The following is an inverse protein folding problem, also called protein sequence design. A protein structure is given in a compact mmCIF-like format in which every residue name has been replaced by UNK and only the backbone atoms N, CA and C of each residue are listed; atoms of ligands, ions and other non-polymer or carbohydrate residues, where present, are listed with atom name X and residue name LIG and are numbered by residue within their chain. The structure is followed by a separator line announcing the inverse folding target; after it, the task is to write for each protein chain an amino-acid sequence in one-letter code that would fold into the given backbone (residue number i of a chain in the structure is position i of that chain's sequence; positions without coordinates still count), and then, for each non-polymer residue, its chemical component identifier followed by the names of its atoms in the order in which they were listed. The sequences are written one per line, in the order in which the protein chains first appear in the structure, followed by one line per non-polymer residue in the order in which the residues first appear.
data_IF_414324051296
#
_entry.id   IF_414324051296
#
_cell.length_a   1.000
_cell.length_b   1.000
_cell.length_c   1.000
_cell.angle_alpha   90.00
_cell.angle_beta   90.00
_cell.angle_gamma   90.00
#
_symmetry.space_group_name_H-M   'P 1'
#
loop_
_entity.id
_entity.type
_entity.pdbx_description
1 polymer ?
#
# COMPACT_ATOMS: atom_id res chain seq x y z
N UNK A 1 24.83 -88.13 13.61
CA UNK A 1 25.93 -87.00 13.73
C UNK A 1 25.36 -85.69 13.95
N UNK A 2 25.59 -85.31 15.63
CA UNK A 2 25.15 -84.13 16.14
C UNK A 2 26.28 -83.06 15.85
N UNK A 3 26.12 -81.82 14.90
CA UNK A 3 26.75 -80.78 15.33
C UNK A 3 26.12 -79.39 14.81
N UNK A 4 25.04 -78.75 16.04
CA UNK A 4 25.64 -77.38 16.48
C UNK A 4 25.60 -76.26 15.74
N UNK A 5 24.35 -75.46 15.64
CA UNK A 5 23.94 -74.68 14.76
C UNK A 5 24.57 -73.99 15.70
N UNK A 6 25.45 -72.49 15.30
CA UNK A 6 25.81 -71.02 16.11
C UNK A 6 24.99 -70.07 15.98
N UNK A 7 24.42 -69.73 16.66
CA UNK A 7 23.30 -68.32 16.48
C UNK A 7 23.30 -67.47 17.87
N UNK A 8 23.63 -66.43 18.03
CA UNK A 8 24.25 -65.11 17.71
C UNK A 8 25.03 -64.58 18.61
N UNK A 9 26.12 -63.59 18.07
CA UNK A 9 26.91 -62.88 18.50
C UNK A 9 27.17 -61.24 18.53
N UNK A 10 26.06 -60.94 17.86
CA UNK A 10 25.98 -59.75 17.50
C UNK A 10 24.88 -58.72 17.85
N UNK A 11 24.05 -59.56 18.18
CA UNK A 11 22.58 -58.78 18.89
C UNK A 11 22.19 -58.59 20.09
N UNK A 12 23.92 -58.38 21.02
CA UNK A 12 23.16 -58.20 22.34
C UNK A 12 24.73 -56.82 22.54
N UNK A 13 24.71 -55.88 21.97
CA UNK A 13 25.40 -54.63 22.15
C UNK A 13 25.03 -53.21 21.28
N UNK A 14 23.59 -53.14 21.62
CA UNK A 14 22.66 -52.04 20.77
C UNK A 14 21.55 -51.85 22.19
N UNK A 15 22.02 -52.12 23.19
CA UNK A 15 20.74 -51.87 24.14
C UNK A 15 21.23 -51.39 25.24
N UNK A 16 22.26 -49.95 24.94
CA UNK A 16 22.53 -49.12 26.38
C UNK A 16 22.82 -47.64 25.67
N UNK A 17 21.58 -47.04 25.52
CA UNK A 17 21.19 -45.76 25.10
C UNK A 17 19.53 -45.76 25.46
N UNK A 18 19.54 -45.71 26.92
CA UNK A 18 17.83 -45.58 27.27
C UNK A 18 18.38 -44.61 28.57
N UNK A 19 18.87 -43.51 28.65
CA UNK A 19 18.45 -42.67 29.79
C UNK A 19 19.04 -41.00 29.11
N UNK A 20 17.89 -40.24 28.83
CA UNK A 20 17.91 -38.96 28.36
C UNK A 20 16.73 -38.67 29.61
N UNK A 21 17.35 -37.39 30.82
CA UNK A 21 16.77 -37.18 31.60
C UNK A 21 15.19 -36.51 30.74
N UNK A 22 14.38 -36.37 31.46
CA UNK A 22 12.81 -36.24 31.30
C UNK A 22 13.25 -34.07 31.57
N UNK A 23 13.05 -33.81 30.49
CA UNK A 23 12.72 -32.48 30.66
C UNK A 23 11.75 -32.36 31.23
N UNK A 24 11.68 -31.52 32.57
CA UNK A 24 10.11 -30.91 33.19
C UNK A 24 9.41 -29.70 32.94
N UNK A 25 8.14 -29.63 32.21
CA UNK A 25 7.71 -28.90 31.86
C UNK A 25 7.69 -27.39 32.41
N UNK A 26 8.58 -26.09 31.76
CA UNK A 26 8.50 -25.31 32.17
C UNK A 26 7.41 -24.51 32.84
N UNK A 27 7.12 -23.25 34.13
CA UNK A 27 6.11 -22.86 33.98
C UNK A 27 5.30 -21.95 32.81
N UNK A 28 4.84 -22.39 32.19
CA UNK A 28 3.91 -21.39 31.39
C UNK A 28 3.45 -20.14 31.69
N UNK A 29 3.70 -18.95 31.49
CA UNK A 29 3.45 -17.86 31.94
C UNK A 29 1.97 -17.49 31.83
N UNK A 30 0.47 -17.78 32.66
CA UNK A 30 -0.29 -17.13 31.92
C UNK A 30 -0.67 -15.89 31.68
N UNK A 31 -0.61 -15.37 30.18
CA UNK A 31 -1.10 -14.34 30.02
C UNK A 31 -2.26 -13.55 29.93
N UNK A 32 -3.56 -14.36 31.19
CA UNK A 32 -4.72 -13.80 31.35
C UNK A 32 -3.99 -12.86 32.86
N UNK A 33 -3.10 -12.69 33.50
CA UNK A 33 -2.95 -11.73 34.66
C UNK A 33 -1.62 -10.67 34.14
N UNK A 34 -1.67 -9.75 32.78
CA UNK A 34 -0.91 -8.72 32.45
C UNK A 34 -1.76 -7.72 32.10
N UNK A 35 -3.12 -8.32 31.91
CA UNK A 35 -4.27 -7.77 31.07
C UNK A 35 -5.03 -6.66 31.64
N UNK A 36 -4.70 -6.39 33.25
CA UNK A 36 -5.63 -5.72 33.83
C UNK A 36 -4.53 -4.83 34.60
N UNK A 37 -3.99 -4.70 34.45
CA UNK A 37 -3.42 -3.11 35.21
C UNK A 37 -2.89 -1.98 34.17
N UNK A 38 -3.49 -1.87 33.25
CA UNK A 38 -3.14 -1.09 31.62
C UNK A 38 -4.85 0.12 31.80
N UNK A 39 -5.60 -0.12 32.44
CA UNK A 39 -6.84 0.80 32.27
C UNK A 39 -7.33 1.63 33.45
N UNK A 40 -6.44 1.70 34.06
CA UNK A 40 -6.68 3.47 35.16
C UNK A 40 -5.60 4.17 35.47
N UNK A 41 -5.09 4.33 34.63
CA UNK A 41 -4.42 5.77 34.96
C UNK A 41 -4.37 6.68 33.82
N UNK A 42 -5.18 6.80 33.06
CA UNK A 42 -5.02 7.84 31.58
C UNK A 42 -6.72 8.67 32.44
N UNK A 43 -7.27 8.65 33.51
CA UNK A 43 -8.04 9.66 33.74
C UNK A 43 -7.82 10.95 34.59
N UNK A 44 -6.33 10.87 35.29
CA UNK A 44 -6.00 11.82 36.39
C UNK A 44 -5.40 12.39 35.21
N UNK A 45 -4.78 13.00 34.03
CA UNK A 45 -4.30 13.78 33.76
C UNK A 45 -4.94 15.32 33.19
N UNK A 46 -6.14 14.48 32.33
CA UNK A 46 -7.15 15.32 31.58
C UNK A 46 -7.88 16.61 32.14
N UNK A 47 -7.46 16.38 33.87
CA UNK A 47 -8.70 17.53 34.81
C UNK A 47 -7.40 19.00 34.83
N UNK A 48 -6.00 18.48 35.01
CA UNK A 48 -5.37 19.73 35.07
C UNK A 48 -5.16 21.09 34.48
N UNK A 49 -5.90 20.70 33.03
CA UNK A 49 -5.38 21.60 31.86
C UNK A 49 -6.21 23.10 32.02
N UNK A 50 -7.40 22.93 32.75
CA UNK A 50 -8.63 24.18 32.87
C UNK A 50 -8.92 25.23 33.61
N UNK A 51 -7.37 25.77 33.66
CA UNK A 51 -7.05 27.02 34.35
C UNK A 51 -6.03 28.09 34.30
N UNK A 52 -6.16 28.36 32.77
CA UNK A 52 -5.05 28.86 32.18
C UNK A 52 -6.19 30.48 31.88
N UNK A 53 -6.49 30.98 32.83
CA UNK A 53 -7.11 32.28 32.52
C UNK A 53 -6.13 33.06 31.58
N UNK A 54 -6.56 33.25 30.40
CA UNK A 54 -6.54 34.24 29.68
C UNK A 54 -6.60 35.74 29.52
N UNK A 55 -5.84 36.52 30.22
CA UNK A 55 -5.81 37.82 30.36
C UNK A 55 -5.71 38.59 29.27
N UNK A 56 -7.10 39.43 28.74
CA UNK A 56 -7.35 40.07 27.45
C UNK A 56 -7.07 41.30 27.95
N UNK A 57 -6.18 41.86 27.38
CA UNK A 57 -5.36 42.83 27.29
C UNK A 57 -5.87 43.63 26.05
N UNK A 58 -6.32 44.57 25.71
CA UNK A 58 -7.11 45.36 25.16
C UNK A 58 -5.76 46.23 24.29
N UNK A 59 -4.79 45.96 22.67
CA UNK A 59 -4.37 46.37 22.81
C UNK A 59 -4.60 48.05 21.42
N UNK A 60 -4.34 48.87 21.77
CA UNK A 60 -4.66 50.51 21.49
C UNK A 60 -5.05 50.18 19.63
N UNK A 61 -5.77 50.68 18.88
CA UNK A 61 -6.58 50.82 18.02
C UNK A 61 -5.36 51.62 17.00
N UNK A 62 -4.84 51.62 16.21
CA UNK A 62 -3.94 52.03 14.77
C UNK A 62 -5.23 52.80 14.37
N UNK A 63 -5.24 54.28 14.08
CA UNK A 63 -5.96 55.20 13.07
C UNK A 63 -5.33 55.07 12.35
N UNK A 64 -6.60 54.47 10.68
CA UNK A 64 -6.28 54.25 9.31
C UNK A 64 -6.63 55.68 8.93
N UNK A 65 -5.42 56.78 8.59
CA UNK A 65 -5.82 58.16 8.21
C UNK A 65 -6.07 57.50 6.48
N UNK A 66 -7.47 58.03 5.81
CA UNK A 66 -7.63 57.99 4.20
C UNK A 66 -7.07 59.30 3.97
N UNK A 67 -5.64 58.53 2.78
CA UNK A 67 -5.03 59.51 1.59
C UNK A 67 -5.78 58.72 0.64
N UNK A 68 -6.75 59.35 -0.31
CA UNK A 68 -7.06 59.37 -1.84
C UNK A 68 -5.76 59.48 -2.62
N UNK A 69 -6.50 59.39 -4.28
CA UNK A 69 -4.91 58.61 -4.93
C UNK A 69 -4.23 59.55 -5.98
N UNK A 70 -3.40 59.22 -6.78
CA UNK A 70 -3.52 58.67 -8.18
C UNK A 70 -3.51 57.86 -8.70
N UNK A 71 -3.92 57.48 -9.84
CA UNK A 71 -3.86 56.11 -10.81
C UNK A 71 -2.84 56.38 -11.30
N UNK A 72 -1.99 55.61 -11.60
CA UNK A 72 -1.53 55.51 -12.88
C UNK A 72 -1.01 53.58 -13.00
N UNK A 73 -1.43 53.49 -14.52
CA UNK A 73 -1.28 52.16 -15.04
C UNK A 73 -0.39 51.90 -14.95
N UNK A 74 0.48 50.88 -14.52
CA UNK A 74 1.82 50.37 -15.39
C UNK A 74 1.58 49.43 -16.02
N UNK A 75 1.31 49.11 -17.61
CA UNK A 75 1.13 48.59 -18.35
C UNK A 75 2.30 48.13 -18.39
N UNK A 76 2.56 46.64 -17.74
CA UNK A 76 3.63 45.87 -17.75
C UNK A 76 3.66 44.85 -19.10
N UNK A 77 3.89 45.13 -20.48
CA UNK A 77 3.99 44.27 -21.46
C UNK A 77 4.69 43.28 -21.25
N UNK A 78 4.60 42.18 -20.90
CA UNK A 78 5.75 41.24 -20.89
C UNK A 78 5.62 40.52 -22.57
N UNK A 79 7.18 40.52 -22.68
CA UNK A 79 7.28 40.19 -23.87
C UNK A 79 8.35 39.10 -23.85
N UNK A 80 7.08 37.88 -23.76
CA UNK A 80 8.13 36.50 -24.26
C UNK A 80 8.21 36.16 -24.73
N UNK A 81 9.88 36.05 -25.05
CA UNK A 81 10.93 35.64 -25.99
C UNK A 81 11.00 34.71 -26.01
N UNK A 82 10.31 34.00 -26.77
CA UNK A 82 10.59 32.02 -27.21
C UNK A 82 11.63 32.02 -28.26
N UNK A 83 12.94 31.88 -27.38
CA UNK A 83 13.90 31.47 -28.72
C UNK A 83 14.09 30.10 -28.86
N UNK A 84 13.40 29.50 -29.89
CA UNK A 84 13.46 28.71 -30.18
C UNK A 84 14.87 28.15 -31.22
N UNK A 85 15.59 27.51 -29.69
CA UNK A 85 16.86 26.85 -30.22
C UNK A 85 16.34 25.68 -30.83
N UNK A 86 16.82 25.82 -32.50
CA UNK A 86 16.47 24.33 -33.13
C UNK A 86 17.67 23.37 -32.82
N UNK A 87 16.97 22.22 -32.22
CA UNK A 87 18.02 21.15 -31.54
C UNK A 87 16.86 20.34 -30.70
N UNK A 88 15.89 20.22 -30.15
CA UNK A 88 15.23 19.41 -29.17
C UNK A 88 14.15 18.80 -29.71
N UNK A 89 14.77 17.79 -30.72
CA UNK A 89 13.95 16.52 -31.36
C UNK A 89 13.73 15.50 -30.35
N UNK A 90 11.89 15.64 -29.85
CA UNK A 90 11.20 15.13 -28.66
C UNK A 90 11.68 15.11 -27.29
N UNK A 91 10.93 16.61 -27.08
CA UNK A 91 10.40 16.46 -25.65
C UNK A 91 9.02 15.55 -26.03
N UNK A 92 8.88 14.40 -25.26
CA UNK A 92 7.78 13.97 -24.84
C UNK A 92 7.46 14.98 -23.79
N UNK A 93 5.96 15.44 -24.55
CA UNK A 93 4.92 16.41 -23.48
C UNK A 93 4.37 15.32 -22.86
N UNK A 94 5.00 15.47 -21.44
CA UNK A 94 4.61 14.72 -20.69
C UNK A 94 3.45 14.75 -20.28
N UNK A 95 2.32 14.28 -20.09
CA UNK A 95 1.10 14.36 -19.37
C UNK A 95 1.45 14.51 -18.11
N UNK A 96 0.31 15.26 -17.36
CA UNK A 96 0.69 15.34 -16.07
C UNK A 96 0.40 14.21 -14.61
N UNK A 97 -0.94 13.37 -15.56
CA UNK A 97 -1.28 11.97 -15.27
C UNK A 97 -0.91 11.34 -16.23
N UNK A 98 0.28 10.28 -15.87
CA UNK A 98 0.98 9.04 -16.42
C UNK A 98 1.14 7.92 -15.65
N UNK A 99 0.53 6.84 -15.57
CA UNK A 99 1.44 5.70 -14.89
C UNK A 99 1.71 4.44 -15.93
N UNK A 100 2.59 3.80 -15.49
CA UNK A 100 3.88 2.77 -16.08
C UNK A 100 4.23 2.03 -15.62
N UNK A 101 4.66 0.67 -15.64
CA UNK A 101 5.08 -0.27 -14.48
C UNK A 101 6.31 -0.48 -15.16
N UNK A 102 7.19 -2.01 -14.64
CA UNK A 102 7.93 -3.06 -15.07
C UNK A 102 7.04 -4.06 -15.17
N UNK A 103 6.97 -4.79 -16.42
CA UNK A 103 5.69 -5.90 -16.22
C UNK A 103 6.59 -7.81 -15.63
N UNK A 104 8.07 -7.41 -15.51
CA UNK A 104 8.45 -8.12 -14.65
C UNK A 104 8.49 -8.34 -13.15
N UNK A 105 8.00 -7.38 -12.45
CA UNK A 105 7.85 -7.08 -10.93
C UNK A 105 6.36 -6.31 -10.90
N UNK A 106 5.77 -6.38 -12.05
CA UNK A 106 4.57 -5.55 -11.51
C UNK A 106 3.51 -6.54 -10.46
N UNK A 107 3.12 -7.45 -10.77
CA UNK A 107 2.85 -8.41 -9.68
C UNK A 107 3.32 -9.02 -8.50
N UNK A 108 2.77 -8.40 -7.44
CA UNK A 108 3.37 -8.06 -6.21
C UNK A 108 2.76 -9.67 -5.36
N UNK A 109 1.39 -9.69 -5.53
CA UNK A 109 1.15 -10.63 -4.60
C UNK A 109 0.42 -11.88 -5.80
N UNK A 110 -0.23 -12.15 -6.76
CA UNK A 110 -0.76 -12.73 -7.32
C UNK A 110 -0.25 -13.09 -8.90
N UNK A 111 0.44 -13.42 -9.17
CA UNK A 111 1.35 -13.53 -10.42
C UNK A 111 0.10 -14.07 -11.13
N UNK A 112 0.80 -13.81 -12.57
CA UNK A 112 -0.54 -14.26 -13.81
C UNK A 112 -0.97 -15.74 -14.31
N UNK A 113 -1.61 -16.12 -14.01
CA UNK A 113 -1.93 -17.83 -14.24
C UNK A 113 -2.05 -18.25 -12.82
N UNK A 114 -1.54 -17.54 -11.35
CA UNK A 114 -2.03 -17.74 -10.46
C UNK A 114 -3.70 -18.91 -10.26
N UNK A 115 -3.12 -20.17 -9.25
CA UNK A 115 -4.36 -20.78 -9.13
C UNK A 115 -5.36 -20.69 -7.94
N UNK A 116 -6.54 -20.41 -8.02
CA UNK A 116 -7.14 -20.19 -6.64
C UNK A 116 -8.42 -20.88 -6.62
N UNK A 117 -8.72 -20.93 -5.63
CA UNK A 117 -9.66 -22.37 -5.37
C UNK A 117 -11.51 -21.27 -5.63
N UNK A 118 -12.31 -22.09 -5.95
CA UNK A 118 -13.92 -21.29 -6.43
C UNK A 118 -13.94 -20.64 -5.06
N UNK A 119 -14.43 -19.64 -5.07
CA UNK A 119 -15.00 -18.85 -4.36
C UNK A 119 -14.41 -17.98 -3.32
N UNK A 120 -12.55 -18.37 -3.50
CA UNK A 120 -11.92 -17.92 -2.96
C UNK A 120 -11.46 -16.24 -2.93
N UNK A 121 -11.04 -15.56 -1.64
CA UNK A 121 -10.98 -13.87 -1.35
C UNK A 121 -9.09 -13.95 -1.58
N UNK A 122 -9.07 -12.96 -1.96
CA UNK A 122 -7.87 -12.88 -2.63
C UNK A 122 -7.07 -11.04 -2.71
N UNK A 123 -6.02 -10.94 -2.16
CA UNK A 123 -5.78 -9.59 -2.67
C UNK A 123 -4.64 -9.14 -3.39
N UNK A 124 -5.17 -8.82 -4.78
CA UNK A 124 -4.06 -8.46 -5.79
C UNK A 124 -3.22 -7.44 -5.61
N UNK A 125 -2.08 -7.24 -5.41
CA UNK A 125 -1.40 -5.57 -5.25
C UNK A 125 -0.39 -6.25 -6.48
N UNK A 126 -0.41 -4.51 -7.36
CA UNK A 126 0.33 -4.25 -8.13
C UNK A 126 1.39 -3.61 -8.20
N UNK A 127 2.41 -2.87 -8.06
CA UNK A 127 3.60 -1.92 -8.45
C UNK A 127 3.63 -1.47 -9.57
N UNK A 128 3.46 0.33 -9.03
CA UNK A 128 3.60 0.93 -10.46
C UNK A 128 3.99 2.40 -9.93
N UNK A 129 4.66 2.81 -11.24
CA UNK A 129 5.29 3.97 -11.15
C UNK A 129 4.29 4.98 -11.70
N UNK A 130 4.36 6.22 -11.02
CA UNK A 130 4.64 7.62 -11.71
C UNK A 130 5.17 8.52 -13.10
N UNK A 131 4.87 8.16 -13.93
CA UNK A 131 5.51 8.50 -15.21
C UNK A 131 5.42 9.77 -15.82
N UNK A 132 3.98 10.83 -15.06
CA UNK A 132 3.62 11.58 -15.48
C UNK A 132 4.55 13.00 -14.45
N UNK A 133 4.02 14.05 -14.77
CA UNK A 133 4.71 15.28 -14.24
C UNK A 133 3.71 15.88 -13.15
N UNK A 134 2.88 15.39 -12.62
CA UNK A 134 1.73 15.25 -11.36
C UNK A 134 2.21 14.57 -10.48
N UNK A 135 2.06 15.07 -8.97
CA UNK A 135 1.80 14.23 -8.00
C UNK A 135 0.68 13.55 -8.00
N UNK A 136 0.66 12.00 -7.77
CA UNK A 136 -1.00 11.41 -7.43
C UNK A 136 -1.37 12.20 -6.22
N UNK A 137 -2.23 12.45 -5.95
CA UNK A 137 -2.78 12.74 -4.57
C UNK A 137 -3.78 12.24 -3.91
N UNK A 138 -4.49 13.06 -3.46
CA UNK A 138 -6.16 12.31 -2.73
C UNK A 138 -7.30 12.50 -4.08
N UNK A 139 -8.29 11.86 -4.09
CA UNK A 139 -8.80 11.07 -4.78
C UNK A 139 -8.30 9.97 -6.04
N UNK A 140 -7.12 10.04 -6.11
CA UNK A 140 -6.49 9.32 -7.35
C UNK A 140 -6.46 7.74 -6.76
N UNK A 141 -6.89 6.74 -7.79
CA UNK A 141 -7.47 5.33 -7.54
C UNK A 141 -7.26 4.58 -8.52
N UNK A 142 -6.86 3.19 -8.73
CA UNK A 142 -7.49 2.23 -9.12
C UNK A 142 -9.03 2.27 -9.55
N UNK A 143 -9.84 1.88 -10.99
CA UNK A 143 -10.99 1.84 -11.22
C UNK A 143 -10.90 0.65 -12.29
N UNK A 144 -11.88 -0.28 -12.09
CA UNK A 144 -12.22 -1.21 -13.37
C UNK A 144 -12.08 -0.77 -14.61
N UNK A 145 -12.22 -1.38 -15.76
CA UNK A 145 -11.90 -1.29 -17.12
C UNK A 145 -12.84 -2.10 -17.42
N UNK A 146 -12.80 -3.41 -17.82
CA UNK A 146 -13.20 -4.66 -18.56
C UNK A 146 -12.75 -5.64 -17.79
N UNK A 147 -13.45 -6.57 -18.53
CA UNK A 147 -13.24 -8.39 -18.22
C UNK A 147 -14.22 -8.99 -17.13
N UNK A 148 -13.67 -9.56 -16.04
CA UNK A 148 -14.62 -10.12 -14.94
C UNK A 148 -14.25 -9.24 -14.39
N UNK A 149 -14.92 -8.78 -13.28
CA UNK A 149 -14.97 -7.59 -12.12
C UNK A 149 -14.59 -8.45 -11.04
N UNK A 150 -14.76 -10.09 -10.53
CA UNK A 150 -14.21 -10.57 -9.07
C UNK A 150 -14.80 -9.95 -8.11
N UNK A 151 -16.18 -9.38 -8.32
CA UNK A 151 -16.20 -8.55 -7.12
C UNK A 151 -15.18 -7.12 -6.72
N UNK A 152 -14.10 -7.16 -7.83
CA UNK A 152 -13.15 -6.12 -7.34
C UNK A 152 -14.01 -4.45 -7.36
N UNK A 153 -13.99 -3.88 -6.29
CA UNK A 153 -14.13 -2.80 -6.24
C UNK A 153 -13.00 -1.23 -6.74
N UNK A 154 -12.88 -0.09 -6.39
CA UNK A 154 -12.17 0.84 -6.59
C UNK A 154 -11.60 0.85 -5.59
N UNK A 155 -9.98 0.97 -5.82
CA UNK A 155 -8.84 1.06 -4.72
C UNK A 155 -7.59 2.44 -4.89
N UNK A 156 -8.34 3.34 -3.76
CA UNK A 156 -7.53 4.61 -3.51
C UNK A 156 -5.85 4.14 -3.48
N UNK A 157 -5.16 5.29 -4.38
CA UNK A 157 -3.83 5.12 -3.81
C UNK A 157 -3.24 5.58 -1.94
N UNK A 158 -2.21 4.43 -1.59
CA UNK A 158 -2.51 4.68 0.35
C UNK A 158 -1.69 6.11 0.66
N UNK A 159 -0.56 6.00 -0.03
CA UNK A 159 0.15 7.69 0.02
C UNK A 159 0.09 8.53 -1.24
N UNK A 160 0.44 9.84 -1.33
CA UNK A 160 0.61 10.73 -1.94
C UNK A 160 2.47 10.11 -2.86
N UNK A 161 2.29 10.21 -4.27
CA UNK A 161 3.09 9.37 -5.75
C UNK A 161 3.74 10.66 -5.73
N UNK A 162 4.97 11.25 -5.99
CA UNK A 162 5.38 12.38 -6.86
C UNK A 162 6.45 11.30 -8.15
N UNK A 163 6.17 12.46 -9.41
CA UNK A 163 7.32 12.01 -10.66
C UNK A 163 8.49 10.86 -10.35
N UNK A 164 8.11 9.64 -10.80
CA UNK A 164 9.03 8.48 -10.84
C UNK A 164 8.89 8.07 -9.30
N UNK A 165 8.47 7.98 -8.85
CA UNK A 165 8.28 7.19 -7.32
C UNK A 165 7.43 6.07 -7.73
N UNK A 166 7.73 4.81 -7.46
CA UNK A 166 6.69 3.88 -6.89
C UNK A 166 5.81 3.64 -6.25
N UNK A 167 4.28 2.94 -6.34
CA UNK A 167 3.83 2.35 -5.35
C UNK A 167 3.17 1.50 -5.71
N UNK A 168 2.65 0.62 -4.54
CA UNK A 168 2.04 -0.53 -4.43
C UNK A 168 0.53 -0.34 -4.17
N UNK A 169 -0.65 -0.57 -5.27
CA UNK A 169 -1.66 -0.42 -5.25
C UNK A 169 -2.87 -1.87 -4.80
N UNK A 170 -3.25 -2.16 -4.57
CA UNK A 170 -4.44 -2.99 -3.46
C UNK A 170 -6.01 -3.35 -4.06
N UNK A 171 -6.20 -4.19 -4.49
CA UNK A 171 -7.41 -4.37 -4.68
C UNK A 171 -8.08 -5.92 -4.34
N UNK A 172 -9.21 -5.70 -3.57
CA UNK A 172 -9.77 -7.53 -2.84
C UNK A 172 -10.23 -7.75 -4.11
N UNK A 173 -10.23 -8.85 -4.78
CA UNK A 173 -11.64 -10.22 -5.04
C UNK A 173 -11.64 -10.97 -4.42
N UNK A 174 -12.92 -11.64 -5.31
CA UNK A 174 -13.54 -12.71 -4.86
C UNK A 174 -13.01 -13.50 -6.37
N UNK A 175 -13.17 -14.80 -6.35
CA UNK A 175 -12.84 -16.04 -7.38
C UNK A 175 -13.96 -15.99 -7.60
N UNK A 176 -14.66 -16.07 -8.87
CA UNK A 176 -15.82 -17.05 -9.58
C UNK A 176 -16.21 -18.20 -9.10
N UNK A 177 -17.52 -19.02 -8.79
CA UNK A 177 -17.43 -20.06 -8.00
C UNK A 177 -17.81 -21.53 -9.31
N UNK A 178 -17.01 -21.11 -10.76
CA UNK A 178 -17.20 -22.14 -11.83
C UNK A 178 -15.25 -22.18 -12.27
N UNK A 179 -15.29 -23.30 -12.41
CA UNK A 179 -13.62 -23.68 -12.78
C UNK A 179 -13.68 -22.96 -13.91
N UNK A 180 -12.63 -22.66 -14.41
CA UNK A 180 -11.77 -21.59 -15.78
C UNK A 180 -10.87 -20.46 -15.35
N UNK A 181 -11.06 -20.43 -16.25
CA UNK A 181 -9.27 -18.86 -16.48
C UNK A 181 -10.53 -17.70 -16.33
N UNK A 182 -9.96 -16.74 -16.04
CA UNK A 182 -10.74 -15.10 -15.49
C UNK A 182 -9.92 -13.71 -15.80
N UNK A 183 -10.09 -13.33 -16.37
CA UNK A 183 -9.30 -12.23 -16.32
C UNK A 183 -10.05 -10.49 -15.56
N UNK A 184 -9.43 -9.78 -15.06
CA UNK A 184 -9.62 -8.78 -14.97
C UNK A 184 -9.12 -7.86 -14.88
N UNK A 185 -9.62 -6.55 -15.75
CA UNK A 185 -8.39 -5.29 -16.44
C UNK A 185 -8.71 -4.44 -15.53
N UNK A 186 -8.14 -2.99 -15.27
CA UNK A 186 -7.65 -1.91 -14.16
C UNK A 186 -6.44 -0.89 -14.73
N UNK A 187 -7.35 -0.13 -14.25
CA UNK A 187 -6.27 1.26 -14.81
C UNK A 187 -6.42 2.72 -13.56
N UNK A 188 -5.60 3.22 -13.67
CA UNK A 188 -5.43 4.86 -12.93
C UNK A 188 -6.57 5.80 -13.16
N UNK A 189 -7.46 6.24 -12.35
CA UNK A 189 -7.84 7.37 -12.62
C UNK A 189 -7.56 8.56 -11.67
N UNK A 190 -7.62 9.91 -12.26
CA UNK A 190 -7.63 11.10 -11.47
C UNK A 190 -8.66 11.26 -10.30
N UNK A 191 -8.54 12.34 -9.57
CA UNK A 191 -9.37 12.99 -8.55
C UNK A 191 -10.39 13.34 -9.37
N UNK A 192 -10.41 13.50 -10.62
CA UNK A 192 -11.99 13.81 -11.46
C UNK A 192 -12.30 12.88 -12.10
N UNK A 193 -11.56 11.25 -11.77
CA UNK A 193 -12.15 10.24 -12.49
C UNK A 193 -11.81 9.91 -14.03
N UNK A 194 -10.91 11.13 -14.45
CA UNK A 194 -10.60 10.73 -15.61
C UNK A 194 -9.20 9.58 -15.78
N UNK A 195 -9.55 8.41 -16.47
CA UNK A 195 -8.55 7.34 -16.54
C UNK A 195 -7.49 7.73 -17.62
N UNK A 196 -6.27 7.21 -16.94
CA UNK A 196 -4.23 7.48 -17.39
C UNK A 196 -3.74 6.37 -17.17
N UNK A 197 -2.68 6.66 -17.91
CA UNK A 197 -1.69 5.11 -17.82
C UNK A 197 -1.77 3.91 -18.75
N UNK A 198 -1.42 2.77 -18.71
CA UNK A 198 -1.57 1.49 -18.98
C UNK A 198 -2.19 0.82 -17.92
N UNK A 199 -2.71 -0.31 -18.74
CA UNK A 199 -3.66 -1.36 -18.10
C UNK A 199 -2.95 -1.99 -17.23
N UNK A 200 -3.26 -2.12 -15.55
CA UNK A 200 -3.53 -3.50 -15.14
C UNK A 200 -4.14 -4.59 -14.98
N UNK A 201 -3.85 -5.55 -14.99
CA UNK A 201 -4.84 -6.76 -14.79
C UNK A 201 -4.42 -7.89 -13.58
N UNK A 202 -5.14 -8.69 -13.46
CA UNK A 202 -4.89 -9.73 -13.15
C UNK A 202 -5.49 -11.03 -13.64
N UNK A 203 -4.81 -11.81 -13.89
CA UNK A 203 -4.95 -13.44 -14.39
C UNK A 203 -4.79 -14.70 -13.57
N UNK A 204 -6.29 -15.27 -13.26
CA UNK A 204 -6.12 -16.54 -12.07
C UNK A 204 -7.01 -17.90 -12.92
N UNK A 205 -6.67 -19.05 -12.48
CA UNK A 205 -7.55 -20.13 -12.87
C UNK A 205 -8.24 -20.35 -11.25
N UNK A 206 -9.28 -20.46 -11.77
CA UNK A 206 -10.34 -21.33 -10.44
C UNK A 206 -10.28 -22.73 -10.98
N UNK A 207 -10.20 -23.53 -9.55
CA UNK A 207 -10.16 -24.63 -10.24
C UNK A 207 -10.62 -25.19 -8.39
#
# INVERSE_FOLDING_TARGET
MKTKRHIPAILLTILLAACAPKETPMPTPDIGAIQTAAAATVMAEVLATQNAAASLTPLATPTVEATEPPAETPTVTVTVSVVLTPGAIGTSLGLCDDANFNPATVDVTIPDGEVVTAGQEFLKTWKIRNTGSCTWGAGYRVVYAYGERMNGAPAAIPVPVTPNQEVDVSVQFKAPAKAGQYSSTWRMANAQGSAFGQFLYVLIVVR
#
